data_IF_598948859326
#
_entry.id   IF_598948859326
#
_cell.length_a   1.000
_cell.length_b   1.000
_cell.length_c   1.000
_cell.angle_alpha   90.00
_cell.angle_beta   90.00
_cell.angle_gamma   90.00
#
_symmetry.space_group_name_H-M   'P 1'
#
loop_
_entity.id
_entity.type
_entity.pdbx_description
1 polymer ?
#
# COMPACT_ATOMS: atom_id res chain seq x y z
N UNK A 1 18.54 7.69 5.59
CA UNK A 1 18.08 7.85 4.20
C UNK A 1 19.27 8.41 3.16
N UNK A 2 19.68 9.59 3.72
CA UNK A 2 20.60 10.44 2.69
C UNK A 2 22.00 9.68 2.81
N UNK A 3 22.86 9.02 3.95
CA UNK A 3 24.01 8.33 4.31
C UNK A 3 23.78 6.76 3.86
N UNK A 4 22.29 6.21 3.28
CA UNK A 4 22.42 5.23 2.65
C UNK A 4 22.66 5.21 1.27
N UNK A 5 22.08 6.42 0.98
CA UNK A 5 22.56 7.05 -0.67
C UNK A 5 24.08 7.15 -1.30
N UNK A 6 24.39 7.59 -0.16
CA UNK A 6 26.06 8.31 -0.27
C UNK A 6 26.95 7.11 0.16
N UNK A 7 26.40 6.24 0.38
CA UNK A 7 27.38 4.75 0.60
C UNK A 7 27.12 4.42 -0.61
N UNK A 8 26.03 4.01 -1.24
CA UNK A 8 25.58 3.47 -2.58
C UNK A 8 26.43 4.16 -3.65
N UNK A 9 26.74 5.27 -3.65
CA UNK A 9 27.32 6.34 -4.47
C UNK A 9 28.86 5.37 -4.74
N UNK A 10 29.66 5.23 -3.41
CA UNK A 10 30.68 4.76 -2.92
C UNK A 10 30.74 3.54 -3.45
N UNK A 11 30.09 2.62 -3.26
CA UNK A 11 29.95 1.81 -3.48
C UNK A 11 29.68 1.30 -5.41
N UNK A 12 29.49 2.19 -5.99
CA UNK A 12 29.84 2.08 -7.68
C UNK A 12 30.87 2.49 -7.81
N UNK A 13 31.15 3.77 -7.22
CA UNK A 13 32.76 4.36 -7.68
C UNK A 13 33.80 3.59 -6.78
N UNK A 14 33.42 2.53 -6.57
CA UNK A 14 34.20 1.32 -5.88
C UNK A 14 34.47 0.32 -7.25
N UNK A 15 33.48 0.37 -8.28
CA UNK A 15 33.22 -0.74 -8.72
C UNK A 15 32.73 -1.69 -8.58
N UNK A 16 31.57 -1.89 -7.62
CA UNK A 16 31.27 -2.87 -6.77
C UNK A 16 29.70 -2.86 -7.41
N UNK A 17 29.48 -3.96 -7.92
CA UNK A 17 27.71 -4.07 -8.37
C UNK A 17 26.96 -4.32 -7.54
N UNK A 18 25.83 -3.87 -7.49
CA UNK A 18 24.48 -3.88 -6.57
C UNK A 18 23.54 -5.09 -6.36
N UNK A 19 23.20 -5.96 -5.75
CA UNK A 19 22.39 -6.82 -5.41
C UNK A 19 21.24 -6.69 -5.24
N UNK A 20 19.96 -7.82 -5.33
CA UNK A 20 19.11 -7.35 -5.31
C UNK A 20 18.33 -6.51 -3.99
N UNK A 21 19.45 -7.06 -2.87
CA UNK A 21 19.13 -6.84 -1.31
C UNK A 21 19.22 -5.14 -1.38
N UNK A 22 20.55 -5.10 -1.67
CA UNK A 22 21.35 -3.52 -1.94
C UNK A 22 20.33 -2.64 -2.71
N UNK A 23 19.73 -3.02 -3.74
CA UNK A 23 18.49 -2.14 -4.51
C UNK A 23 17.37 -2.16 -3.73
N UNK A 24 17.27 -3.08 -2.91
CA UNK A 24 15.86 -3.20 -1.99
C UNK A 24 15.96 -2.07 -0.62
N UNK A 25 17.56 -1.99 -0.45
CA UNK A 25 17.51 -0.80 1.21
C UNK A 25 18.04 0.22 0.48
N UNK A 26 18.33 0.69 -0.90
CA UNK A 26 18.41 1.92 -1.24
C UNK A 26 17.31 2.51 -1.91
N UNK A 27 16.24 1.81 -2.50
CA UNK A 27 15.02 2.25 -2.83
C UNK A 27 14.33 2.44 -1.32
N UNK A 28 14.14 1.76 -0.61
CA UNK A 28 13.43 2.33 1.11
C UNK A 28 14.33 3.24 1.62
N UNK A 29 15.33 3.91 0.96
CA UNK A 29 15.91 4.82 2.00
C UNK A 29 15.79 6.19 0.87
N UNK A 30 15.88 6.06 -0.57
CA UNK A 30 15.28 6.98 -1.43
C UNK A 30 13.70 7.34 -1.07
N UNK A 31 12.88 6.34 -0.67
CA UNK A 31 11.29 6.40 -0.64
C UNK A 31 11.21 7.10 0.98
N UNK A 32 11.68 7.15 1.86
CA UNK A 32 12.04 7.73 3.06
C UNK A 32 12.57 9.23 3.09
N UNK A 33 13.39 9.61 2.27
CA UNK A 33 14.11 11.43 2.09
C UNK A 33 13.03 11.52 1.02
N UNK A 34 12.44 11.09 0.13
CA UNK A 34 11.31 11.32 -1.37
C UNK A 34 12.70 11.46 -2.20
N UNK A 35 13.74 10.94 -2.48
CA UNK A 35 14.58 11.32 -4.05
C UNK A 35 13.98 10.39 -5.04
N UNK A 36 13.34 10.73 -5.42
CA UNK A 36 12.95 10.54 -6.68
C UNK A 36 13.78 10.17 -7.98
N UNK A 37 14.86 11.17 -8.05
CA UNK A 37 15.98 10.94 -9.35
C UNK A 37 16.86 9.81 -8.74
N UNK A 38 17.12 9.54 -7.88
CA UNK A 38 18.14 8.73 -7.68
C UNK A 38 17.25 6.99 -7.41
N UNK A 39 16.02 7.00 -6.97
CA UNK A 39 15.03 5.97 -7.29
C UNK A 39 14.52 5.68 -8.82
N UNK A 40 14.80 6.48 -9.75
CA UNK A 40 14.65 6.45 -11.17
C UNK A 40 15.79 5.60 -11.97
N UNK A 41 17.20 6.74 -11.23
CA UNK A 41 18.49 5.74 -11.36
C UNK A 41 18.33 3.93 -11.60
N UNK A 42 17.83 4.07 -9.98
CA UNK A 42 18.21 2.51 -9.63
C UNK A 42 16.75 1.59 -10.38
N UNK A 43 15.74 1.94 -10.59
CA UNK A 43 14.41 1.65 -11.49
C UNK A 43 15.29 1.07 -13.03
N UNK A 44 15.86 2.28 -13.64
CA UNK A 44 16.57 1.96 -14.99
C UNK A 44 17.76 0.61 -14.68
N UNK A 45 18.40 0.43 -13.78
CA UNK A 45 19.52 -0.28 -13.58
C UNK A 45 18.88 -2.00 -13.16
N UNK A 46 17.97 -1.61 -12.29
CA UNK A 46 16.85 -3.17 -12.21
C UNK A 46 16.52 -3.99 -13.52
N UNK A 47 16.03 -2.34 -14.63
CA UNK A 47 15.24 -3.07 -15.65
C UNK A 47 16.55 -3.37 -16.77
N UNK A 48 17.48 -2.83 -16.63
CA UNK A 48 18.67 -3.80 -17.56
C UNK A 48 19.14 -4.94 -17.18
N UNK A 49 18.96 -5.20 -15.46
CA UNK A 49 19.81 -6.71 -15.20
C UNK A 49 18.65 -7.38 -15.57
N UNK A 50 17.38 -7.23 -15.28
CA UNK A 50 16.03 -7.88 -15.93
C UNK A 50 15.80 -8.58 -14.19
N UNK A 51 15.87 -7.72 -13.36
CA UNK A 51 15.97 -8.46 -11.71
C UNK A 51 14.34 -7.93 -11.99
N UNK A 52 13.25 -7.42 -11.84
CA UNK A 52 11.90 -6.82 -11.80
C UNK A 52 10.64 -8.26 -11.63
N UNK A 53 11.25 -9.02 -12.88
CA UNK A 53 10.33 -10.13 -13.20
C UNK A 53 10.62 -11.56 -12.36
N UNK A 54 11.73 -11.63 -11.24
CA UNK A 54 11.74 -12.41 -10.92
C UNK A 54 12.13 -12.32 -9.09
N UNK A 55 12.08 -11.18 -8.94
CA UNK A 55 11.82 -10.41 -7.41
C UNK A 55 10.79 -9.62 -7.03
N UNK A 56 9.62 -10.45 -6.72
CA UNK A 56 8.63 -9.54 -5.89
C UNK A 56 8.92 -8.47 -4.54
N UNK A 57 10.09 -8.64 -3.54
CA UNK A 57 10.20 -7.76 -3.18
C UNK A 57 11.08 -6.58 -3.81
N UNK A 58 11.64 -6.73 -4.43
CA UNK A 58 12.30 -5.46 -5.31
C UNK A 58 11.07 -4.60 -5.96
N UNK A 59 10.01 -5.35 -6.74
CA UNK A 59 8.78 -4.71 -7.66
C UNK A 59 8.15 -3.99 -6.08
N UNK A 60 8.18 -4.46 -5.10
CA UNK A 60 7.38 -3.82 -3.97
C UNK A 60 8.35 -2.97 -3.57
N UNK A 61 9.50 -2.65 -3.46
CA UNK A 61 10.29 -1.62 -3.02
C UNK A 61 9.93 -1.00 -4.21
N UNK A 62 9.80 -0.35 -5.17
CA UNK A 62 10.03 -0.01 -6.44
C UNK A 62 8.40 0.49 -6.33
N UNK A 63 7.65 -0.12 -6.23
CA UNK A 63 5.82 0.88 -5.87
C UNK A 63 5.66 1.57 -4.82
N UNK A 64 6.54 1.02 -3.33
CA UNK A 64 6.07 2.20 -2.09
C UNK A 64 7.13 2.96 -2.44
N UNK A 65 8.27 3.11 -3.20
CA UNK A 65 9.18 4.76 -3.50
C UNK A 65 8.50 5.12 -4.27
N UNK A 66 7.68 5.09 -5.35
CA UNK A 66 7.16 5.94 -6.20
C UNK A 66 5.63 6.56 -5.42
N UNK A 67 5.21 5.68 -4.48
CA UNK A 67 3.67 6.09 -3.57
C UNK A 67 4.47 7.24 -3.08
N UNK A 68 5.59 7.05 -2.28
CA UNK A 68 6.19 7.82 -1.25
C UNK A 68 6.88 9.28 -2.20
N UNK A 69 7.50 9.10 -3.67
CA UNK A 69 7.73 10.38 -4.33
C UNK A 69 6.24 10.75 -4.88
N UNK A 70 5.32 10.42 -4.54
CA UNK A 70 4.52 11.43 -5.06
C UNK A 70 3.96 10.99 -6.43
N UNK A 71 4.21 9.86 -6.63
CA UNK A 71 3.57 9.33 -7.87
C UNK A 71 3.17 7.81 -8.64
N UNK A 72 1.65 7.78 -7.75
CA UNK A 72 1.20 6.81 -8.26
C UNK A 72 0.98 6.49 -9.54
N UNK A 73 0.96 6.99 -10.24
CA UNK A 73 0.82 6.32 -11.59
C UNK A 73 1.91 5.54 -12.27
N UNK A 74 3.29 6.36 -11.63
CA UNK A 74 4.31 5.16 -12.18
C UNK A 74 4.34 3.65 -10.99
N UNK A 75 4.17 4.30 -9.79
CA UNK A 75 3.48 3.04 -9.14
C UNK A 75 2.73 1.69 -9.34
N UNK A 76 1.73 2.17 -10.31
CA UNK A 76 0.97 1.23 -10.95
C UNK A 76 1.80 0.76 -12.54
N UNK A 77 2.27 1.48 -13.03
CA UNK A 77 3.12 0.88 -13.77
C UNK A 77 4.31 -0.43 -13.60
N UNK A 78 4.84 0.13 -12.70
CA UNK A 78 5.79 -1.24 -11.92
C UNK A 78 4.93 -2.80 -11.91
N UNK A 79 3.84 -1.75 -11.17
CA UNK A 79 2.71 -3.27 -10.49
C UNK A 79 2.21 -3.84 -11.68
N UNK A 80 1.80 -3.07 -12.88
CA UNK A 80 1.49 -3.56 -13.93
C UNK A 80 2.40 -5.40 -14.66
N UNK A 81 3.78 -5.03 -14.40
CA UNK A 81 5.04 -5.45 -14.85
C UNK A 81 5.49 -6.37 -14.01
N UNK A 82 4.75 -6.77 -12.71
CA UNK A 82 4.69 -7.94 -11.70
C UNK A 82 4.32 -8.93 -12.50
N UNK A 83 4.75 -10.12 -12.31
CA UNK A 83 4.31 -11.70 -13.12
C UNK A 83 3.16 -12.10 -11.42
N UNK A 84 3.90 -12.10 -10.35
CA UNK A 84 2.96 -12.34 -9.24
C UNK A 84 2.98 -11.32 -8.68
N UNK A 85 1.68 -10.64 -8.02
CA UNK A 85 1.45 -10.08 -7.07
C UNK A 85 0.25 -10.96 -5.79
N UNK A 86 1.68 -10.73 -4.54
CA UNK A 86 0.69 -10.98 -2.87
C UNK A 86 -0.24 -9.41 -2.44
N UNK A 87 -0.30 -9.79 -1.44
CA UNK A 87 -1.31 -8.85 -0.69
C UNK A 87 -0.71 -8.04 -0.52
N UNK A 88 0.79 -8.11 -0.37
CA UNK A 88 1.53 -7.10 0.24
C UNK A 88 1.80 -5.77 -0.88
N UNK A 89 1.96 -6.29 -2.22
CA UNK A 89 1.70 -5.84 -3.41
C UNK A 89 0.78 -4.87 -3.67
N UNK A 90 -0.46 -5.29 -3.54
CA UNK A 90 -1.77 -4.90 -3.30
C UNK A 90 -2.27 -3.76 -2.77
N UNK A 91 -1.48 -4.18 -1.43
CA UNK A 91 -1.77 -3.20 -0.42
C UNK A 91 -0.80 -1.98 -0.38
N UNK A 92 0.49 -1.74 -0.98
CA UNK A 92 1.13 -0.87 -1.35
C UNK A 92 0.38 0.12 -2.32
N UNK A 93 -0.25 -0.37 -3.48
CA UNK A 93 -0.97 0.30 -4.37
C UNK A 93 -2.29 1.00 -4.10
N UNK A 94 -2.59 -0.30 -3.25
CA UNK A 94 -4.33 0.90 -2.45
C UNK A 94 -4.11 1.86 -1.58
N UNK A 95 -2.62 1.63 -0.41
CA UNK A 95 -2.43 2.56 0.35
C UNK A 95 -2.30 3.77 -0.12
N UNK A 96 -0.94 3.67 -1.18
CA UNK A 96 -0.91 4.74 -2.30
C UNK A 96 -2.03 6.07 -2.77
N UNK A 97 -2.91 4.72 -3.25
CA UNK A 97 -4.20 5.60 -4.06
C UNK A 97 -4.66 6.48 -2.79
N UNK A 98 -4.98 5.64 -1.36
CA UNK A 98 -5.87 6.36 -0.56
C UNK A 98 -5.04 7.58 -0.29
N UNK A 99 -4.16 7.52 0.07
CA UNK A 99 -2.88 8.63 0.59
C UNK A 99 -2.75 9.92 -0.42
N UNK A 100 -3.01 9.66 -1.84
CA UNK A 100 -2.82 10.54 -2.76
C UNK A 100 -4.62 11.02 -2.94
N UNK A 101 -5.84 10.79 -2.51
CA UNK A 101 -7.00 11.10 -2.71
C UNK A 101 -7.55 10.29 -3.82
N UNK A 102 -6.84 9.50 -4.21
CA UNK A 102 -6.92 8.72 -6.10
C UNK A 102 -7.99 7.69 -5.13
N UNK A 103 -9.13 7.57 -4.80
CA UNK A 103 -10.36 7.06 -4.11
C UNK A 103 -11.11 6.08 -4.60
N UNK A 104 -11.27 6.43 -6.20
CA UNK A 104 -11.98 5.39 -7.21
C UNK A 104 -11.10 4.35 -7.75
N UNK A 105 -9.42 4.47 -7.94
CA UNK A 105 -8.34 3.91 -8.25
C UNK A 105 -7.81 3.14 -6.89
N UNK A 106 -8.74 3.43 -5.83
CA UNK A 106 -8.24 2.57 -4.59
C UNK A 106 -9.13 1.63 -4.61
N UNK A 107 -10.77 2.00 -4.82
CA UNK A 107 -11.64 0.65 -4.83
C UNK A 107 -11.77 -0.02 -6.05
N UNK A 108 -11.07 0.35 -7.24
CA UNK A 108 -10.91 -0.39 -8.19
C UNK A 108 -9.70 -1.45 -8.22
N UNK A 109 -8.62 -1.17 -7.34
CA UNK A 109 -7.83 -1.90 -7.39
C UNK A 109 -8.04 -2.93 -6.25
N UNK A 110 -9.04 -2.75 -5.29
CA UNK A 110 -9.16 -3.49 -4.02
C UNK A 110 -10.20 -4.96 -5.19
N UNK A 111 -11.39 -4.34 -5.72
CA UNK A 111 -12.66 -5.20 -6.81
C UNK A 111 -11.29 -5.92 -7.56
N UNK A 112 -10.04 -5.37 -8.46
CA UNK A 112 -9.63 -6.49 -9.00
C UNK A 112 -8.58 -7.36 -8.25
N UNK A 113 -8.25 -6.83 -7.03
CA UNK A 113 -7.41 -7.66 -5.64
C UNK A 113 -8.50 -9.02 -5.54
N UNK A 114 -9.33 -9.09 -5.67
CA UNK A 114 -10.09 -10.14 -4.79
C UNK A 114 -10.75 -10.96 -6.69
N UNK A 115 -10.96 -10.45 -7.28
CA UNK A 115 -11.21 -11.26 -8.59
C UNK A 115 -9.59 -11.91 -8.95
N UNK A 116 -8.50 -11.35 -8.93
CA UNK A 116 -7.56 -12.22 -8.71
C UNK A 116 -7.13 -13.29 -7.41
N UNK A 117 -8.29 -13.71 -6.87
CA UNK A 117 -8.42 -14.47 -5.70
C UNK A 117 -7.64 -14.42 -4.41
N UNK A 118 -6.57 -12.43 -4.74
CA UNK A 118 -5.89 -12.25 -3.39
C UNK A 118 -6.81 -11.98 -2.34
N UNK A 119 -6.43 -13.06 -1.26
CA UNK A 119 -7.28 -12.67 0.22
C UNK A 119 -6.70 -11.10 0.37
N UNK A 120 -8.19 -10.40 0.89
CA UNK A 120 -7.46 -8.52 1.85
C UNK A 120 -7.21 -9.14 3.16
N UNK A 121 -5.95 -8.60 3.57
CA UNK A 121 -5.98 -8.47 4.95
C UNK A 121 -6.05 -7.22 5.61
N UNK A 122 -5.84 -7.28 7.26
CA UNK A 122 -6.55 -5.85 8.30
C UNK A 122 -5.70 -4.51 7.35
N UNK A 123 -4.48 -4.30 6.95
CA UNK A 123 -4.60 -3.58 5.82
C UNK A 123 -5.18 -2.88 4.79
N UNK A 124 -5.17 -4.07 3.71
CA UNK A 124 -6.81 -4.26 2.86
C UNK A 124 -7.70 -3.29 3.31
N UNK A 125 -8.29 -3.76 4.59
CA UNK A 125 -9.87 -3.61 4.98
C UNK A 125 -9.53 -2.45 5.20
N UNK A 126 -8.45 -1.74 6.41
CA UNK A 126 -8.46 -0.52 7.00
C UNK A 126 -8.29 0.91 5.79
N UNK A 127 -7.37 0.37 5.15
CA UNK A 127 -7.41 1.18 3.54
C UNK A 127 -9.22 1.59 2.88
N UNK A 128 -9.70 0.27 2.82
CA UNK A 128 -11.28 0.29 2.00
C UNK A 128 -11.99 0.87 3.06
N UNK A 129 -12.12 0.77 4.15
CA UNK A 129 -12.95 2.09 5.02
C UNK A 129 -12.36 2.80 4.98
N UNK A 130 -11.53 3.37 4.74
CA UNK A 130 -11.18 4.97 5.20
C UNK A 130 -11.47 5.68 3.62
N UNK A 131 -11.21 5.11 2.73
CA UNK A 131 -11.56 5.64 1.63
C UNK A 131 -12.84 5.60 1.25
N UNK A 132 -14.32 4.59 1.53
CA UNK A 132 -15.57 4.64 1.58
C UNK A 132 -15.72 5.84 2.60
N UNK A 133 -14.98 5.82 3.89
CA UNK A 133 -15.54 7.33 4.49
C UNK A 133 -15.47 8.68 4.44
N UNK A 134 -14.07 8.47 3.22
CA UNK A 134 -13.69 10.12 2.39
C UNK A 134 -14.68 10.28 1.45
N UNK A 135 -15.43 8.97 0.55
CA UNK A 135 -16.37 9.36 -0.30
C UNK A 135 -17.86 9.26 0.59
N UNK A 136 -18.23 9.20 1.40
CA UNK A 136 -19.17 8.95 2.48
C UNK A 136 -20.12 8.00 1.59
N UNK A 137 -19.36 6.67 1.80
CA UNK A 137 -20.55 5.54 0.41
C UNK A 137 -21.01 4.97 1.84
N UNK A 138 -21.78 4.42 1.87
CA UNK A 138 -22.33 3.15 2.74
C UNK A 138 -22.25 2.48 2.06
N UNK A 139 -22.51 2.15 0.48
CA UNK A 139 -23.15 1.32 -0.28
C UNK A 139 -21.80 0.57 -0.42
N UNK A 140 -20.57 1.16 -0.77
CA UNK A 140 -19.50 0.29 -0.64
C UNK A 140 -18.98 0.01 0.53
N UNK A 141 -18.76 0.72 1.53
CA UNK A 141 -18.35 0.54 2.77
C UNK A 141 -19.04 -0.66 3.50
N UNK A 142 -20.70 -0.97 3.66
CA UNK A 142 -21.19 -1.76 4.26
C UNK A 142 -20.54 -3.16 3.84
N UNK A 143 -20.72 -3.37 2.59
CA UNK A 143 -19.98 -5.21 2.47
C UNK A 143 -18.79 -5.28 3.38
N UNK A 144 -17.80 -4.77 3.11
CA UNK A 144 -16.73 -4.65 3.76
C UNK A 144 -16.63 -4.48 4.91
N UNK A 145 -17.69 -3.60 5.94
CA UNK A 145 -17.76 -4.06 7.04
C UNK A 145 -18.18 -5.32 7.59
N UNK A 146 -19.30 -5.59 6.90
CA UNK A 146 -19.94 -7.05 7.20
C UNK A 146 -18.78 -8.02 7.10
N UNK A 147 -17.98 -7.96 6.12
CA UNK A 147 -17.13 -8.68 6.02
C UNK A 147 -15.82 -9.25 7.23
N UNK A 148 -15.61 -8.03 7.46
CA UNK A 148 -14.38 -7.49 8.95
C UNK A 148 -15.56 -8.10 10.21
N UNK A 149 -16.56 -7.68 10.29
CA UNK A 149 -17.65 -8.01 11.50
C UNK A 149 -17.42 -9.73 11.55
N UNK A 150 -17.81 -10.12 10.59
CA UNK A 150 -17.87 -11.65 10.35
C UNK A 150 -16.77 -12.64 10.29
N UNK A 151 -15.40 -11.97 9.89
CA UNK A 151 -14.33 -12.21 10.52
C UNK A 151 -13.97 -12.07 11.94
N UNK A 152 -14.46 -11.32 12.80
CA UNK A 152 -14.26 -10.56 14.31
C UNK A 152 -13.02 -9.68 14.39
N UNK A 153 -12.27 -9.40 13.00
CA UNK A 153 -11.01 -8.46 12.79
C UNK A 153 -11.08 -7.22 13.61
N UNK A 154 -12.25 -6.68 13.68
CA UNK A 154 -12.61 -5.32 14.57
C UNK A 154 -11.62 -5.58 15.51
N UNK A 155 -12.16 -6.61 16.26
CA UNK A 155 -12.04 -6.51 17.81
C UNK A 155 -10.65 -7.38 17.88
N UNK A 156 -10.04 -7.52 16.97
CA UNK A 156 -8.53 -8.57 17.30
C UNK A 156 -7.48 -7.15 16.94
N UNK A 157 -7.88 -6.12 16.46
CA UNK A 157 -7.34 -4.98 15.79
C UNK A 157 -7.80 -3.58 16.11
N UNK A 158 -7.49 -2.76 17.11
CA UNK A 158 -7.93 -1.46 17.30
C UNK A 158 -7.72 -0.60 16.01
N UNK A 159 -6.80 -0.57 15.38
CA UNK A 159 -6.87 0.32 14.35
C UNK A 159 -8.03 0.29 13.58
N UNK A 160 -8.00 -1.04 12.63
CA UNK A 160 -9.11 -1.35 12.24
C UNK A 160 -10.80 -1.29 12.63
N UNK A 161 -10.36 -1.42 13.98
CA UNK A 161 -12.15 -1.45 14.80
C UNK A 161 -12.50 0.63 14.38
N UNK A 162 -11.55 0.95 14.84
CA UNK A 162 -11.53 2.92 14.70
C UNK A 162 -12.03 3.13 13.86
N UNK A 163 -11.30 2.33 12.45
CA UNK A 163 -11.72 2.59 11.52
C UNK A 163 -13.14 2.65 10.85
N UNK A 164 -13.33 1.33 11.06
CA UNK A 164 -15.25 1.08 11.15
C UNK A 164 -16.43 2.22 11.67
N UNK A 165 -15.64 2.30 13.44
CA UNK A 165 -16.71 3.61 13.50
C UNK A 165 -16.45 4.77 12.56
N UNK A 166 -15.24 5.12 12.45
CA UNK A 166 -14.99 6.27 11.80
C UNK A 166 -16.01 5.90 10.22
N UNK A 167 -15.75 5.36 9.48
CA UNK A 167 -16.28 4.75 8.12
C UNK A 167 -17.67 4.96 8.65
N UNK A 168 -18.80 4.49 9.05
CA UNK A 168 -19.86 4.40 9.44
C UNK A 168 -20.91 6.44 9.97
N UNK A 169 -19.71 6.87 11.17
CA UNK A 169 -19.85 8.31 11.60
C UNK A 169 -19.75 8.95 9.88
N UNK A 170 -18.64 8.72 9.00
CA UNK A 170 -18.33 9.80 7.99
C UNK A 170 -19.72 9.64 6.97
N UNK A 171 -20.08 8.41 6.53
CA UNK A 171 -21.45 8.00 5.60
C UNK A 171 -22.61 8.41 6.51
N UNK A 172 -22.64 8.95 7.82
CA UNK A 172 -23.92 9.49 8.47
C UNK A 172 -24.81 8.44 8.93
N UNK A 173 -24.19 6.84 9.26
CA UNK A 173 -24.81 5.87 10.21
C UNK A 173 -24.25 5.92 11.46
N UNK A 174 -24.47 6.99 12.17
CA UNK A 174 -24.47 6.79 13.46
C UNK A 174 -24.79 6.17 14.61
N UNK A 175 -25.53 5.25 14.44
CA UNK A 175 -26.23 4.07 15.03
C UNK A 175 -25.30 2.69 14.89
N UNK A 176 -24.72 2.68 13.66
CA UNK A 176 -23.51 1.53 13.88
C UNK A 176 -22.60 1.89 14.02
N UNK A 177 -22.13 3.29 13.51
CA UNK A 177 -20.92 3.77 14.96
C UNK A 177 -21.06 3.87 15.95
N UNK A 178 -21.73 3.78 16.89
CA UNK A 178 -22.24 3.56 18.30
C UNK A 178 -21.87 1.85 18.47
N UNK A 179 -22.78 1.17 17.70
CA UNK A 179 -23.14 -0.27 17.98
C UNK A 179 -21.60 -1.17 17.69
N UNK A 180 -20.64 -0.40 16.83
CA UNK A 180 -19.61 -1.28 16.58
C UNK A 180 -18.65 -0.37 18.15
N UNK A 181 -18.73 0.83 17.96
CA UNK A 181 -17.71 1.08 19.37
C UNK A 181 -18.11 0.94 20.75
N UNK A 182 -19.61 0.32 20.86
CA UNK A 182 -19.46 -0.54 22.32
C UNK A 182 -18.77 -1.81 22.24
N UNK A 183 -18.50 -2.72 21.61
CA UNK A 183 -18.11 -3.91 21.27
C UNK A 183 -17.10 -3.75 21.14
N UNK A 184 -15.93 -2.93 20.94
CA UNK A 184 -14.41 -3.11 21.38
C UNK A 184 -13.66 -3.17 22.50
N UNK A 185 -13.12 -3.84 22.83
CA UNK A 185 -12.60 -4.60 23.73
C UNK A 185 -11.88 -3.95 24.74
N UNK A 186 -11.26 -2.31 24.09
CA UNK A 186 -10.61 -1.13 24.72
C UNK A 186 -11.58 -0.04 24.25
N UNK A 187 -11.99 0.83 25.82
CA UNK A 187 -12.65 2.10 25.52
C UNK A 187 -11.71 3.23 25.90
#
# INVERSE_FOLDING_TARGET
>A
GEKAIECFRQMQEGGLSPDPVTFICILKACASVRSLEMGEQICLEINKQGLLEENLMLGNALVDMYIKCGLPGKAQEVFEQLLVKNVVTWNGLITGYVRHGLVNEALECYGRMRSENVAPDVVTYTCILKACGIIGSLEIGEPVAAEVQKQGLFRKDIMLGNTLVDMYAKCGALKKACEVFEQLPVR
#
